data_IF_164154237786
#
_entry.id   IF_164154237786
#
_cell.length_a   1.000
_cell.length_b   1.000
_cell.length_c   1.000
_cell.angle_alpha   90.00
_cell.angle_beta   90.00
_cell.angle_gamma   90.00
#
_symmetry.space_group_name_H-M   'P 1'
#
loop_
_entity.id
_entity.type
_entity.pdbx_description
1 polymer ?
#
# COMPACT_ATOMS: atom_id res chain seq x y z
N UNK A 1 38.71 -64.24 -29.63
CA UNK A 1 39.19 -63.39 -28.86
C UNK A 1 38.39 -62.40 -27.69
N UNK A 2 38.10 -62.47 -26.64
CA UNK A 2 37.59 -62.06 -25.96
C UNK A 2 37.80 -60.53 -25.38
N UNK A 3 36.86 -59.56 -25.56
CA UNK A 3 37.44 -57.88 -24.92
C UNK A 3 35.92 -57.52 -23.68
N UNK A 4 36.49 -57.80 -22.92
CA UNK A 4 35.37 -57.44 -21.91
C UNK A 4 35.43 -56.04 -21.58
N UNK A 5 34.48 -55.23 -21.94
CA UNK A 5 34.20 -53.72 -21.57
C UNK A 5 34.24 -53.68 -19.95
N UNK A 6 35.13 -52.84 -19.03
CA UNK A 6 35.32 -52.54 -17.96
C UNK A 6 33.76 -51.47 -17.78
N UNK A 7 32.72 -51.24 -17.54
CA UNK A 7 31.86 -50.10 -17.39
C UNK A 7 32.10 -49.63 -15.90
N UNK A 8 32.68 -48.14 -15.83
CA UNK A 8 32.79 -47.73 -14.21
C UNK A 8 31.68 -47.02 -14.20
N UNK A 9 30.78 -47.40 -12.87
CA UNK A 9 29.65 -46.23 -12.17
C UNK A 9 30.44 -45.46 -11.48
N UNK A 10 30.39 -44.09 -11.94
CA UNK A 10 30.94 -43.10 -11.04
C UNK A 10 29.24 -42.93 -10.03
N UNK A 11 28.89 -43.00 -9.13
CA UNK A 11 27.92 -42.79 -8.16
C UNK A 11 28.14 -41.35 -7.73
N UNK A 12 27.75 -40.73 -8.07
CA UNK A 12 27.34 -39.45 -7.67
C UNK A 12 26.65 -39.27 -6.15
N UNK A 13 27.57 -39.36 -4.86
CA UNK A 13 26.84 -39.34 -3.64
C UNK A 13 26.64 -37.38 -3.74
N UNK A 14 24.67 -37.22 -4.01
CA UNK A 14 24.58 -36.45 -3.33
C UNK A 14 24.47 -36.35 -1.57
N UNK A 15 25.45 -35.38 -1.08
CA UNK A 15 24.56 -34.98 0.46
C UNK A 15 23.64 -34.64 1.02
N UNK A 16 22.56 -35.05 0.68
CA UNK A 16 21.09 -33.59 1.35
C UNK A 16 22.02 -33.61 2.55
N UNK A 17 22.23 -32.44 3.01
CA UNK A 17 22.08 -32.06 4.47
C UNK A 17 20.54 -32.00 4.78
N UNK A 18 20.42 -32.88 5.63
CA UNK A 18 19.06 -32.51 6.63
C UNK A 18 19.05 -31.89 7.69
N UNK A 19 19.07 -30.57 7.51
CA UNK A 19 18.45 -29.76 8.66
C UNK A 19 18.06 -30.54 9.91
N UNK A 20 18.70 -30.07 10.80
CA UNK A 20 17.82 -31.14 12.16
C UNK A 20 16.99 -29.92 12.83
N UNK A 21 15.67 -30.43 13.43
CA UNK A 21 14.75 -29.46 14.13
C UNK A 21 15.46 -28.56 15.46
N UNK A 22 16.44 -29.02 16.14
CA UNK A 22 17.70 -27.70 16.73
C UNK A 22 18.35 -27.41 15.99
N UNK A 23 18.85 -26.98 14.79
CA UNK A 23 19.41 -26.24 13.52
C UNK A 23 18.16 -25.61 13.48
N UNK A 24 17.02 -25.78 13.01
CA UNK A 24 16.17 -24.55 12.89
C UNK A 24 15.11 -23.85 14.10
N UNK A 25 15.51 -24.08 15.40
CA UNK A 25 15.53 -23.42 16.39
C UNK A 25 16.66 -22.66 16.44
N UNK A 26 17.85 -23.10 16.32
CA UNK A 26 19.10 -22.42 16.49
C UNK A 26 19.08 -20.51 15.75
N UNK A 27 18.43 -21.42 14.46
CA UNK A 27 18.43 -19.94 13.58
C UNK A 27 17.39 -19.19 13.67
N UNK A 28 16.19 -19.66 14.46
CA UNK A 28 15.11 -18.72 14.27
C UNK A 28 15.47 -17.35 15.57
N UNK A 29 15.93 -18.19 16.59
CA UNK A 29 16.68 -17.85 17.96
C UNK A 29 17.92 -16.75 17.55
N UNK A 30 18.19 -17.04 16.53
CA UNK A 30 19.48 -16.21 16.23
C UNK A 30 19.26 -15.24 15.06
N UNK A 31 17.57 -15.09 14.55
CA UNK A 31 17.16 -13.98 14.18
C UNK A 31 16.44 -12.70 14.70
N UNK A 32 15.55 -13.37 15.76
CA UNK A 32 15.10 -12.75 17.05
C UNK A 32 16.31 -11.82 17.94
N UNK A 33 17.46 -12.58 18.05
CA UNK A 33 18.03 -12.16 19.00
C UNK A 33 18.76 -10.95 18.18
N UNK A 34 19.55 -11.08 17.06
CA UNK A 34 20.04 -10.29 16.64
C UNK A 34 19.17 -9.23 16.12
N UNK A 35 18.24 -9.15 15.59
CA UNK A 35 17.24 -7.74 15.67
C UNK A 35 16.66 -7.32 16.86
N UNK A 36 16.49 -7.88 18.06
CA UNK A 36 16.73 -7.48 19.08
C UNK A 36 17.35 -6.16 19.76
N UNK A 37 19.19 -7.22 19.70
CA UNK A 37 20.20 -6.30 19.74
C UNK A 37 20.21 -5.10 18.94
N UNK A 38 20.04 -5.02 17.93
CA UNK A 38 19.93 -3.92 16.44
C UNK A 38 18.91 -2.79 17.29
N UNK A 39 17.75 -3.69 17.21
CA UNK A 39 16.66 -2.37 17.63
C UNK A 39 16.76 -1.40 18.95
N UNK A 40 17.67 -2.18 20.04
CA UNK A 40 18.03 -1.62 21.18
C UNK A 40 19.32 -0.38 20.64
N UNK A 41 20.20 -1.07 19.75
CA UNK A 41 21.64 -0.23 19.39
C UNK A 41 20.87 0.54 18.25
N UNK A 42 20.80 0.63 17.42
CA UNK A 42 20.56 1.61 16.28
C UNK A 42 18.93 2.12 16.13
N UNK A 43 18.03 0.70 15.70
CA UNK A 43 16.71 0.94 15.38
C UNK A 43 15.80 2.11 16.30
N UNK A 44 15.84 2.18 17.72
CA UNK A 44 15.01 2.06 18.16
C UNK A 44 15.49 3.86 18.41
N UNK A 45 16.70 4.39 18.63
CA UNK A 45 17.05 6.24 18.19
C UNK A 45 16.90 6.49 16.14
N UNK A 46 16.59 5.73 15.36
CA UNK A 46 16.73 5.98 14.12
C UNK A 46 15.13 6.22 14.55
N UNK A 47 14.45 4.96 14.77
CA UNK A 47 12.93 5.73 14.87
C UNK A 47 12.69 7.08 15.64
N UNK A 48 13.44 7.23 16.80
CA UNK A 48 12.73 8.33 17.33
C UNK A 48 13.33 9.70 16.41
N UNK A 49 14.22 8.91 15.50
CA UNK A 49 14.72 10.61 15.22
C UNK A 49 13.67 10.69 13.96
N UNK A 50 13.52 9.77 13.40
CA UNK A 50 12.37 9.41 11.90
C UNK A 50 10.95 10.59 12.79
N UNK A 51 10.46 9.61 13.79
CA UNK A 51 9.09 10.45 14.85
C UNK A 51 9.11 11.85 15.05
N UNK A 52 10.08 12.35 15.44
CA UNK A 52 10.48 14.05 15.68
C UNK A 52 10.68 14.58 14.24
N UNK A 53 10.83 14.38 13.11
CA UNK A 53 11.39 14.93 11.99
C UNK A 53 10.30 14.63 11.13
N UNK A 54 8.83 14.14 10.91
CA UNK A 54 8.32 13.74 9.93
C UNK A 54 8.28 15.00 8.58
N UNK A 55 8.27 15.01 7.32
CA UNK A 55 8.00 15.89 6.24
C UNK A 55 6.75 15.46 5.54
N UNK A 56 6.42 16.29 4.91
CA UNK A 56 4.88 16.37 3.90
C UNK A 56 5.49 15.45 2.98
N UNK A 57 4.43 14.62 1.83
CA UNK A 57 4.36 14.32 0.87
C UNK A 57 5.06 15.34 -0.39
N UNK A 58 6.11 14.72 -1.35
CA UNK A 58 7.09 15.28 -2.07
C UNK A 58 7.82 16.36 -1.40
N UNK A 59 7.70 16.41 -0.46
CA UNK A 59 8.96 17.20 0.39
C UNK A 59 9.73 16.46 1.66
N UNK A 60 9.96 14.87 1.46
CA UNK A 60 10.41 14.41 2.11
C UNK A 60 12.16 14.14 2.22
N UNK A 61 12.68 15.31 1.63
CA UNK A 61 14.29 15.62 1.06
C UNK A 61 14.88 15.00 2.45
N UNK A 62 14.74 15.53 4.05
CA UNK A 62 15.92 15.12 5.09
C UNK A 62 15.37 13.46 5.49
N UNK A 63 14.49 13.18 5.31
CA UNK A 63 13.98 11.76 5.43
C UNK A 63 14.43 10.59 4.34
N UNK A 64 13.99 10.74 3.41
CA UNK A 64 15.22 10.56 2.29
C UNK A 64 16.57 10.50 1.90
N UNK A 65 17.46 11.36 2.27
CA UNK A 65 18.70 11.96 2.60
C UNK A 65 19.13 10.92 3.61
N UNK A 66 18.32 10.29 5.14
CA UNK A 66 18.85 10.07 6.33
C UNK A 66 18.68 8.48 5.56
N UNK A 67 17.90 7.96 4.95
CA UNK A 67 17.57 6.91 5.01
C UNK A 67 18.26 6.30 3.60
N UNK A 68 19.02 6.97 2.63
CA UNK A 68 20.25 6.49 2.06
C UNK A 68 20.99 6.91 2.92
N UNK A 69 21.30 7.59 3.58
CA UNK A 69 22.37 7.40 4.38
C UNK A 69 22.88 5.89 5.28
N UNK A 70 21.93 5.47 5.55
CA UNK A 70 21.15 4.15 6.32
C UNK A 70 21.95 3.32 5.46
N UNK A 71 21.25 3.08 4.30
CA UNK A 71 21.12 2.01 3.58
C UNK A 71 22.66 1.83 2.89
N UNK A 72 23.40 3.37 2.48
CA UNK A 72 24.40 3.27 2.11
C UNK A 72 25.81 2.57 2.97
N UNK A 73 25.60 3.06 4.32
CA UNK A 73 26.71 2.47 5.15
C UNK A 73 26.71 0.69 5.42
N UNK A 74 25.53 0.20 4.97
CA UNK A 74 25.66 -1.16 5.68
C UNK A 74 25.72 -1.98 3.80
N UNK A 75 26.09 -0.65 2.70
CA UNK A 75 26.57 -1.45 1.47
C UNK A 75 25.65 -1.66 0.44
N UNK A 76 24.51 -1.13 0.51
CA UNK A 76 23.25 -1.06 -0.79
C UNK A 76 24.10 0.15 -1.62
N UNK A 77 23.98 -0.14 -3.32
CA UNK A 77 24.10 0.91 -3.69
C UNK A 77 22.83 1.68 -4.01
N UNK A 78 22.67 3.06 -3.56
CA UNK A 78 21.44 4.15 -3.42
C UNK A 78 21.49 4.85 -4.19
N UNK A 79 20.68 5.15 -5.00
CA UNK A 79 20.05 6.24 -6.38
C UNK A 79 18.69 7.15 -5.53
N UNK A 80 18.77 8.04 -5.14
CA UNK A 80 17.99 9.16 -4.56
C UNK A 80 17.36 10.09 -5.75
N UNK A 81 16.38 10.63 -5.25
CA UNK A 81 15.64 11.47 -6.63
C UNK A 81 14.60 10.88 -7.81
N UNK A 82 14.61 9.65 -7.18
CA UNK A 82 13.57 8.63 -7.82
C UNK A 82 12.14 9.03 -8.02
N UNK A 83 10.91 9.41 -9.10
CA UNK A 83 9.97 9.99 -9.04
C UNK A 83 9.71 10.93 -7.95
N UNK A 84 10.94 11.55 -7.69
CA UNK A 84 11.14 12.90 -6.48
C UNK A 84 12.18 12.89 -5.36
N UNK A 85 11.33 12.75 -4.47
CA UNK A 85 12.22 12.63 -3.10
C UNK A 85 12.22 11.19 -2.88
N UNK A 86 11.81 9.82 -3.96
CA UNK A 86 12.17 8.54 -3.57
C UNK A 86 13.59 8.09 -3.70
N UNK A 87 13.85 6.81 -3.27
CA UNK A 87 14.76 6.20 -3.19
C UNK A 87 14.83 4.85 -3.57
N UNK A 88 15.97 4.39 -4.43
CA UNK A 88 15.92 2.90 -4.50
C UNK A 88 17.27 2.69 -4.60
N UNK A 89 17.29 1.30 -3.17
CA UNK A 89 18.74 0.74 -2.61
C UNK A 89 18.83 -0.73 -3.49
N UNK A 90 20.09 -1.14 -3.82
CA UNK A 90 20.34 -2.26 -4.79
C UNK A 90 21.07 -2.99 -3.87
N UNK A 91 21.11 -4.23 -3.43
CA UNK A 91 22.29 -5.23 -2.94
C UNK A 91 22.33 -6.31 -3.76
N UNK A 92 23.34 -6.99 -4.68
CA UNK A 92 23.25 -7.97 -5.38
C UNK A 92 24.11 -8.90 -4.68
N UNK A 93 23.64 -10.29 -4.24
CA UNK A 93 24.49 -11.55 -3.69
C UNK A 93 24.54 -12.57 -4.42
N UNK A 94 25.06 -12.80 -5.51
CA UNK A 94 24.81 -14.31 -6.82
C UNK A 94 23.99 -13.99 -7.44
N UNK A 95 23.48 -15.13 -8.25
CA UNK A 95 22.68 -15.39 -8.93
C UNK A 95 21.31 -16.03 -8.21
N UNK A 96 20.05 -15.63 -8.37
CA UNK A 96 18.61 -15.58 -7.69
C UNK A 96 17.86 -14.41 -8.30
N UNK A 97 16.68 -14.85 -7.35
CA UNK A 97 15.56 -13.92 -7.40
C UNK A 97 15.70 -12.32 -7.61
N UNK A 98 15.33 -11.49 -8.14
CA UNK A 98 15.24 -9.76 -7.44
C UNK A 98 14.00 -9.73 -7.16
N UNK A 99 14.19 -9.36 -5.09
CA UNK A 99 13.02 -9.09 -4.35
C UNK A 99 12.93 -7.52 -3.82
N UNK A 100 11.95 -6.73 -4.21
CA UNK A 100 11.57 -5.74 -3.53
C UNK A 100 10.97 -5.81 -2.55
N UNK A 101 11.40 -4.80 -1.56
CA UNK A 101 10.94 -4.37 -0.68
C UNK A 101 10.50 -2.35 -0.24
N UNK A 102 9.34 -2.38 -0.03
CA UNK A 102 9.06 -1.22 0.10
C UNK A 102 8.57 -0.61 1.10
N UNK A 103 8.99 0.75 1.74
CA UNK A 103 8.60 1.36 2.94
C UNK A 103 8.40 2.89 2.44
N UNK A 104 7.14 3.34 2.37
CA UNK A 104 6.90 4.78 2.41
C UNK A 104 7.53 5.27 3.43
N UNK A 105 7.38 7.11 3.26
CA UNK A 105 8.17 8.22 3.94
C UNK A 105 7.93 8.74 4.29
N UNK A 106 6.56 9.33 3.88
CA UNK A 106 5.86 10.46 4.15
C UNK A 106 5.36 10.91 5.58
N UNK A 107 4.86 11.97 5.90
CA UNK A 107 4.01 12.28 7.18
C UNK A 107 2.74 13.46 6.39
N UNK A 108 2.10 13.39 7.48
CA UNK A 108 0.50 14.00 7.14
C UNK A 108 0.93 15.63 7.83
N UNK A 109 -0.14 16.18 7.36
CA UNK A 109 -0.38 17.82 7.71
C UNK A 109 -1.34 17.82 9.47
N UNK A 110 -1.01 17.01 10.30
CA UNK A 110 -1.62 17.04 11.61
C UNK A 110 -0.84 17.25 12.73
N UNK A 111 -1.22 18.23 13.39
CA UNK A 111 -0.56 18.60 15.11
C UNK A 111 -0.64 17.18 16.02
N UNK A 112 0.73 16.88 16.41
CA UNK A 112 0.95 15.65 16.75
C UNK A 112 -0.17 16.17 18.19
N UNK A 113 -0.72 15.24 19.09
CA UNK A 113 -2.21 15.17 20.23
C UNK A 113 -1.19 13.76 20.74
N UNK A 114 -0.58 13.06 20.41
CA UNK A 114 -0.26 11.29 21.10
C UNK A 114 -0.15 11.13 22.83
N UNK A 115 0.55 12.80 22.84
CA UNK A 115 0.88 12.65 24.39
C UNK A 115 2.50 11.84 24.56
N UNK A 116 3.14 11.57 23.59
CA UNK A 116 4.43 10.93 23.84
C UNK A 116 5.44 11.76 23.79
N UNK A 117 6.08 11.64 24.42
CA UNK A 117 7.51 12.50 24.86
C UNK A 117 8.73 12.76 23.84
N UNK A 118 7.94 12.20 22.61
CA UNK A 118 8.96 12.59 21.36
C UNK A 118 8.20 13.19 20.28
N UNK A 119 6.68 13.23 20.51
CA UNK A 119 5.84 13.90 19.96
C UNK A 119 6.82 15.40 18.96
N UNK A 120 6.42 15.10 17.63
CA UNK A 120 6.63 15.71 16.77
C UNK A 120 6.09 17.30 17.06
N UNK A 121 6.96 18.60 16.95
CA UNK A 121 6.66 19.69 17.11
C UNK A 121 7.35 20.32 15.47
N UNK A 122 7.51 19.57 14.19
CA UNK A 122 7.46 20.14 13.59
C UNK A 122 6.35 20.92 12.76
N UNK A 123 6.67 22.11 12.03
CA UNK A 123 5.67 22.94 11.20
C UNK A 123 6.10 23.04 9.81
N UNK A 124 5.74 22.53 8.76
CA UNK A 124 6.41 22.74 7.42
C UNK A 124 4.84 23.36 6.99
N UNK A 125 5.31 24.48 5.60
CA UNK A 125 4.66 25.08 4.73
C UNK A 125 3.92 24.07 3.89
N UNK A 126 2.69 23.35 3.58
CA UNK A 126 1.72 22.72 3.07
C UNK A 126 1.66 23.39 1.68
N UNK A 127 0.76 22.82 0.58
CA UNK A 127 1.39 22.59 -1.02
C UNK A 127 0.21 23.77 -1.37
N UNK A 128 -0.58 24.85 -0.52
CA UNK A 128 -1.43 25.93 -0.59
C UNK A 128 -0.66 26.98 0.14
N UNK A 129 0.66 26.92 0.94
CA UNK A 129 1.56 27.88 1.48
C UNK A 129 1.36 27.98 2.92
N UNK A 130 0.32 27.05 2.84
CA UNK A 130 -0.45 27.26 4.82
C UNK A 130 0.94 26.43 5.51
N UNK A 131 1.21 27.56 6.86
CA UNK A 131 2.18 26.83 7.68
C UNK A 131 0.97 25.86 8.58
N UNK A 132 1.23 24.27 8.74
CA UNK A 132 1.20 22.99 9.00
C UNK A 132 1.87 22.63 10.33
N UNK A 133 1.17 21.90 11.63
CA UNK A 133 2.15 20.85 12.01
C UNK A 133 1.98 19.64 11.02
N UNK A 134 3.33 18.89 11.23
CA UNK A 134 3.32 17.44 10.54
C UNK A 134 3.59 16.35 11.95
N UNK A 135 3.36 15.24 11.35
CA UNK A 135 3.12 14.17 12.53
C UNK A 135 3.24 13.15 11.00
N UNK A 136 4.12 11.85 11.94
CA UNK A 136 3.86 10.62 11.21
C UNK A 136 2.54 9.90 11.50
N UNK A 137 1.35 10.33 11.36
CA UNK A 137 -0.17 9.60 11.38
C UNK A 137 -0.28 8.59 10.78
N UNK A 138 0.85 7.95 10.45
CA UNK A 138 0.16 6.62 9.63
C UNK A 138 1.03 5.66 9.83
N UNK A 139 2.23 6.32 10.68
CA UNK A 139 3.02 4.92 11.35
C UNK A 139 4.49 5.03 10.53
N UNK A 140 5.02 5.57 9.18
CA UNK A 140 5.88 5.66 8.40
C UNK A 140 7.24 5.85 8.61
N UNK A 141 7.31 6.23 10.12
CA UNK A 141 8.51 6.19 10.64
C UNK A 141 8.72 4.93 10.75
N UNK A 142 7.89 4.26 11.30
CA UNK A 142 8.22 2.44 11.50
C UNK A 142 8.53 1.57 10.62
N UNK A 143 7.77 2.28 8.96
CA UNK A 143 8.45 1.26 7.80
C UNK A 143 9.55 1.61 7.77
N UNK A 144 10.02 2.85 7.34
CA UNK A 144 11.03 3.32 7.02
C UNK A 144 12.26 2.93 8.18
N UNK A 145 11.70 2.42 9.04
CA UNK A 145 13.22 1.87 10.54
C UNK A 145 13.23 0.27 10.06
N UNK A 146 11.94 -0.14 9.81
CA UNK A 146 12.03 -1.58 9.53
C UNK A 146 12.64 -2.20 8.49
N UNK A 147 12.44 -1.26 7.38
CA UNK A 147 13.66 -1.62 5.96
C UNK A 147 14.95 -1.33 6.32
N UNK A 148 15.55 -0.15 7.26
CA UNK A 148 17.01 -0.67 7.17
C UNK A 148 16.81 -1.75 8.52
N UNK A 149 16.47 -1.79 9.16
CA UNK A 149 16.73 -3.24 10.29
C UNK A 149 16.96 -4.56 9.26
N UNK A 150 15.68 -4.88 8.46
CA UNK A 150 15.74 -5.66 7.21
C UNK A 150 17.04 -5.13 6.14
N UNK A 151 17.27 -3.65 5.86
CA UNK A 151 18.49 -4.06 5.03
C UNK A 151 19.83 -4.56 5.69
N UNK A 152 20.23 -4.35 7.09
CA UNK A 152 21.29 -4.14 8.07
C UNK A 152 21.34 -5.81 8.52
N UNK A 153 19.61 -6.63 8.40
CA UNK A 153 20.21 -8.38 8.61
C UNK A 153 20.52 -8.92 7.37
N UNK A 154 20.24 -8.36 6.12
CA UNK A 154 20.36 -9.18 5.08
C UNK A 154 21.99 -9.03 4.61
N UNK A 155 22.30 -7.39 4.58
CA UNK A 155 23.81 -7.34 4.84
C UNK A 155 24.89 -8.26 5.51
N UNK A 156 24.30 -8.44 6.68
CA UNK A 156 25.35 -9.24 8.10
C UNK A 156 25.33 -10.36 7.42
N UNK A 157 24.01 -10.95 7.01
CA UNK A 157 23.85 -12.66 6.59
C UNK A 157 23.93 -12.84 5.25
N UNK A 158 24.65 -12.81 4.29
CA UNK A 158 24.61 -12.88 2.95
C UNK A 158 25.30 -14.45 2.58
N UNK A 159 25.61 -14.84 3.29
CA UNK A 159 25.85 -16.27 3.67
C UNK A 159 24.32 -16.91 3.45
N UNK A 160 23.30 -16.41 3.95
CA UNK A 160 22.12 -17.39 3.88
C UNK A 160 21.30 -17.02 2.97
N UNK A 161 21.60 -16.29 1.61
CA UNK A 161 20.33 -15.61 0.66
C UNK A 161 21.62 -15.71 -0.83
N UNK A 162 21.00 -15.47 -1.56
CA UNK A 162 21.10 -15.13 -3.10
C UNK A 162 20.38 -14.64 -3.67
N UNK A 163 20.79 -13.39 -5.09
CA UNK A 163 20.06 -12.96 -5.69
C UNK A 163 20.19 -11.08 -5.68
N UNK A 164 18.81 -10.59 -6.46
CA UNK A 164 19.22 -9.27 -5.87
C UNK A 164 18.18 -9.06 -5.18
N UNK A 165 18.81 -7.70 -3.77
CA UNK A 165 17.93 -7.02 -2.85
C UNK A 165 17.70 -6.01 -3.34
N UNK A 166 16.21 -5.26 -3.85
CA UNK A 166 15.86 -3.89 -3.96
C UNK A 166 15.31 -3.11 -3.15
N UNK A 167 15.42 -2.57 -2.35
CA UNK A 167 15.00 -1.63 -1.17
C UNK A 167 14.39 -0.04 -1.64
N UNK A 168 13.09 -0.01 -1.23
CA UNK A 168 12.26 1.56 -1.81
C UNK A 168 11.46 1.94 -0.80
N UNK A 169 12.69 3.68 -0.34
CA UNK A 169 12.07 4.34 0.24
C UNK A 169 10.80 5.05 -0.89
N UNK A 170 9.60 4.92 -0.61
CA UNK A 170 8.52 5.79 -1.54
C UNK A 170 8.09 6.91 -0.59
N UNK A 171 7.84 8.24 -1.52
CA UNK A 171 7.40 9.16 -0.94
C UNK A 171 6.40 9.11 -1.37
N UNK A 172 5.67 10.22 -0.49
CA UNK A 172 3.70 10.67 -1.08
C UNK A 172 3.08 9.70 -0.85
N UNK A 173 2.98 8.43 -0.40
CA UNK A 173 1.92 7.52 -0.45
C UNK A 173 0.96 8.48 0.06
N UNK A 174 0.37 9.40 0.99
CA UNK A 174 -0.99 10.25 1.69
C UNK A 174 -1.29 10.75 0.58
N UNK A 175 -0.55 11.35 -0.07
CA UNK A 175 -0.95 11.83 -1.47
C UNK A 175 -1.16 11.88 -2.61
N UNK A 176 -0.80 10.50 -2.80
CA UNK A 176 -0.86 9.61 -4.34
C UNK A 176 -0.72 8.88 -5.09
N UNK A 177 0.81 10.46 -5.19
CA UNK A 177 1.12 10.63 -6.93
C UNK A 177 2.98 9.41 -6.48
N UNK A 178 3.07 9.21 -5.33
CA UNK A 178 4.20 8.43 -4.83
C UNK A 178 4.77 7.31 -5.70
N UNK A 179 4.12 6.36 -5.66
CA UNK A 179 4.12 4.98 -6.18
C UNK A 179 4.55 5.42 -7.93
N UNK A 180 3.44 5.94 -8.38
CA UNK A 180 3.42 6.35 -10.18
C UNK A 180 4.24 6.65 -10.08
N UNK A 181 4.59 8.22 -9.67
CA UNK A 181 6.11 8.91 -9.69
C UNK A 181 7.15 7.73 -9.96
N UNK A 182 7.31 7.73 -9.38
CA UNK A 182 8.45 6.26 -9.40
C UNK A 182 8.76 5.59 -10.37
N UNK A 183 7.36 4.61 -10.73
CA UNK A 183 6.80 4.03 -12.18
C UNK A 183 6.87 5.55 -13.56
N UNK A 184 6.75 6.48 -13.07
CA UNK A 184 6.77 7.26 -14.46
C UNK A 184 8.38 7.31 -14.72
N UNK A 185 8.98 7.99 -13.51
CA UNK A 185 10.43 8.01 -13.60
C UNK A 185 11.43 6.57 -14.43
N UNK A 186 10.31 5.89 -14.74
CA UNK A 186 10.98 4.18 -15.56
C UNK A 186 11.38 3.48 -14.46
N UNK A 187 11.07 3.07 -13.82
CA UNK A 187 11.85 2.28 -12.27
C UNK A 187 12.24 1.34 -12.32
N UNK A 188 11.48 0.21 -13.59
CA UNK A 188 12.03 -1.17 -13.94
C UNK A 188 13.33 -1.14 -14.86
N UNK A 189 12.78 -0.04 -15.92
CA UNK A 189 13.56 0.23 -16.97
C UNK A 189 15.06 0.53 -16.22
N UNK A 190 15.39 1.03 -15.10
CA UNK A 190 16.41 1.45 -14.88
C UNK A 190 16.92 1.00 -13.94
N UNK A 191 16.37 -0.35 -13.10
CA UNK A 191 16.67 -0.88 -11.82
C UNK A 191 16.51 -2.65 -11.91
N UNK A 192 16.00 -2.65 -12.96
CA UNK A 192 14.67 -3.75 -13.05
C UNK A 192 13.91 -3.97 -12.60
N UNK A 193 13.19 -5.16 -12.93
CA UNK A 193 12.20 -5.41 -12.95
C UNK A 193 12.12 -6.85 -11.61
N UNK A 194 11.30 -6.71 -10.21
CA UNK A 194 11.40 -7.46 -9.63
C UNK A 194 10.35 -9.07 -9.62
N UNK A 195 10.84 -10.30 -8.94
CA UNK A 195 10.38 -11.31 -9.38
C UNK A 195 8.96 -11.73 -8.22
N UNK A 196 9.68 -10.45 -7.46
CA UNK A 196 8.59 -10.57 -6.16
C UNK A 196 8.61 -9.65 -5.42
N UNK A 197 7.43 -8.86 -4.37
CA UNK A 197 7.20 -8.02 -4.20
C UNK A 197 6.83 -8.05 -2.82
N UNK A 198 7.42 -7.57 -1.78
CA UNK A 198 6.84 -7.43 -0.13
C UNK A 198 6.88 -6.12 0.08
N UNK A 199 5.98 -5.42 1.12
CA UNK A 199 5.38 -4.16 1.46
C UNK A 199 4.79 -4.92 3.34
N UNK A 200 4.73 -3.88 4.15
CA UNK A 200 3.60 -4.12 5.02
C UNK A 200 3.30 -2.57 5.27
N UNK A 201 2.19 -2.52 6.59
CA UNK A 201 1.44 -1.32 7.41
C UNK A 201 1.53 -1.72 8.61
N UNK A 202 1.94 -0.50 9.70
CA UNK A 202 1.78 -0.39 10.83
C UNK A 202 -0.13 -0.57 11.28
N UNK A 203 -0.44 -1.08 11.38
CA UNK A 203 -2.52 -1.63 11.85
C UNK A 203 -2.36 -0.78 13.43
N UNK A 204 -3.07 0.40 13.58
CA UNK A 204 -3.55 1.35 14.22
C UNK A 204 -4.62 -0.43 15.28
N UNK A 205 -5.38 -1.14 14.23
CA UNK A 205 -6.26 -1.80 14.68
C UNK A 205 -5.63 -3.29 15.50
N UNK A 206 -4.50 -3.09 15.62
CA UNK A 206 -3.82 -4.50 15.92
C UNK A 206 -3.04 -4.31 17.16
N UNK A 207 -2.91 -5.71 17.70
CA UNK A 207 -1.80 -5.63 18.74
C UNK A 207 -0.60 -5.38 18.13
N UNK A 208 0.11 -4.51 19.01
CA UNK A 208 1.55 -4.49 18.89
C UNK A 208 2.48 -5.83 18.62
N UNK A 209 2.96 -5.89 17.62
CA UNK A 209 3.71 -7.26 17.16
C UNK A 209 3.36 -8.11 17.01
N UNK A 210 1.91 -7.93 16.42
CA UNK A 210 0.90 -9.24 15.80
C UNK A 210 0.95 -8.93 14.23
N UNK A 211 0.94 -10.12 13.47
CA UNK A 211 0.98 -9.86 11.70
C UNK A 211 -0.07 -9.97 11.50
N UNK A 212 -0.85 -9.45 10.11
CA UNK A 212 -1.76 -10.30 9.43
C UNK A 212 -1.30 -10.14 8.44
N UNK A 213 -1.59 -11.42 7.62
CA UNK A 213 -1.58 -11.62 6.00
C UNK A 213 -3.15 -11.63 5.46
N UNK A 214 -3.50 -10.68 4.46
CA UNK A 214 -4.44 -11.46 3.79
C UNK A 214 -4.25 -11.94 2.55
N UNK A 215 -4.94 -13.18 2.32
CA UNK A 215 -4.81 -13.94 0.81
C UNK A 215 -6.17 -13.56 0.10
N UNK A 216 -6.11 -12.00 -0.58
CA UNK A 216 -6.59 -10.88 -1.16
C UNK A 216 -6.03 -9.76 -1.32
N UNK A 217 -7.33 -8.86 -1.33
CA UNK A 217 -7.33 -7.43 -1.18
C UNK A 217 -6.98 -6.59 0.15
N UNK A 218 -5.76 -6.40 0.91
CA UNK A 218 -5.71 -6.07 1.87
C UNK A 218 -5.70 -4.52 1.74
N UNK A 219 -5.87 -3.60 0.65
CA UNK A 219 -6.59 -2.18 0.28
C UNK A 219 -6.90 -2.04 -0.66
N UNK A 220 -8.35 -1.69 -0.99
CA UNK A 220 -8.89 -1.45 -2.12
C UNK A 220 -8.56 -0.39 -3.38
N UNK A 221 -8.89 -0.15 -4.32
CA UNK A 221 -8.58 0.79 -5.60
C UNK A 221 -9.31 1.89 -5.40
N UNK A 222 -8.95 2.87 -5.47
CA UNK A 222 -9.29 4.22 -5.25
C UNK A 222 -9.85 5.08 -6.36
N UNK A 223 -10.76 5.29 -7.54
CA UNK A 223 -11.35 6.24 -8.28
C UNK A 223 -11.85 7.05 -8.15
N UNK A 224 -11.09 7.93 -8.80
CA UNK A 224 -12.27 9.62 -8.99
C UNK A 224 -12.67 9.86 -10.43
N UNK A 225 -14.14 9.70 -10.25
CA UNK A 225 -14.70 10.09 -11.47
C UNK A 225 -15.56 10.88 -11.38
N UNK A 226 -15.49 12.10 -12.73
CA UNK A 226 -16.17 13.11 -13.15
C UNK A 226 -17.43 13.34 -14.01
N UNK A 227 -18.36 13.44 -13.99
CA UNK A 227 -19.33 12.87 -15.15
C UNK A 227 -20.43 14.53 -15.38
N UNK A 228 -19.72 14.86 -16.32
CA UNK A 228 -20.54 16.17 -16.94
C UNK A 228 -21.59 15.60 -17.80
N UNK A 229 -22.42 15.74 -17.04
CA UNK A 229 -24.25 15.80 -18.02
C UNK A 229 -24.63 16.88 -18.74
N UNK A 230 -24.26 16.75 -20.10
CA UNK A 230 -24.91 18.37 -20.63
C UNK A 230 -26.16 18.07 -21.12
N UNK A 231 -27.03 19.27 -21.61
CA UNK A 231 -28.39 19.66 -21.10
C UNK A 231 -28.67 20.62 -22.53
N UNK A 232 -29.96 20.96 -22.74
CA UNK A 232 -30.31 22.00 -24.25
C UNK A 232 -31.48 23.09 -23.13
N UNK A 233 -29.96 24.06 -22.86
CA UNK A 233 -31.06 25.32 -22.08
C UNK A 233 -32.33 25.77 -22.36
N UNK A 234 -32.97 26.14 -22.00
CA UNK A 234 -34.50 26.73 -21.91
C UNK A 234 -34.88 27.52 -20.78
N UNK A 235 -36.26 27.79 -20.93
CA UNK A 235 -37.25 28.70 -19.86
C UNK A 235 -37.89 27.54 -18.94
N UNK A 236 -37.84 27.89 -17.66
CA UNK A 236 -37.90 26.62 -16.57
C UNK A 236 -39.82 26.35 -17.28
N UNK A 237 -40.57 27.72 -17.50
CA UNK A 237 -41.81 27.22 -17.85
C UNK A 237 -42.47 26.30 -19.15
N UNK A 238 -41.12 26.13 -20.09
CA UNK A 238 -41.53 26.06 -21.26
C UNK A 238 -40.07 24.43 -21.27
N UNK A 239 -40.04 23.36 -20.23
CA UNK A 239 -39.25 22.30 -20.28
C UNK A 239 -39.19 21.67 -22.24
N UNK A 240 -40.28 21.36 -22.47
CA UNK A 240 -40.62 20.71 -23.70
C UNK A 240 -39.32 21.57 -24.84
N UNK A 241 -39.40 22.61 -24.50
CA UNK A 241 -38.10 23.20 -25.43
C UNK A 241 -36.41 23.00 -25.19
N UNK A 242 -36.36 22.57 -24.47
CA UNK A 242 -35.20 21.82 -23.56
C UNK A 242 -35.09 20.84 -23.27
N UNK A 243 -33.49 20.03 -22.49
CA UNK A 243 -33.48 18.57 -22.20
C UNK A 243 -32.87 19.60 -20.59
N UNK A 244 -33.26 18.99 -19.24
CA UNK A 244 -32.72 18.96 -18.50
C UNK A 244 -31.99 18.67 -17.69
N UNK A 245 -30.62 19.03 -17.49
CA UNK A 245 -29.37 18.06 -16.87
C UNK A 245 -29.57 17.46 -15.11
N UNK A 246 -30.57 18.83 -14.76
CA UNK A 246 -30.60 18.47 -13.78
C UNK A 246 -31.35 16.60 -13.02
N UNK A 247 -32.53 16.75 -14.15
CA UNK A 247 -33.26 15.46 -14.09
C UNK A 247 -32.50 14.53 -14.84
N UNK A 248 -31.71 14.60 -15.56
CA UNK A 248 -30.71 13.26 -16.92
C UNK A 248 -29.84 12.75 -15.28
N UNK A 249 -28.51 14.20 -14.73
CA UNK A 249 -27.87 13.98 -13.76
C UNK A 249 -28.36 12.81 -12.25
N UNK A 250 -29.78 13.74 -11.88
CA UNK A 250 -30.81 12.83 -10.66
C UNK A 250 -31.39 10.96 -11.49
N UNK A 251 -31.23 11.00 -12.43
CA UNK A 251 -31.47 9.73 -13.06
C UNK A 251 -30.03 8.96 -12.71
N UNK A 252 -29.21 9.45 -13.15
CA UNK A 252 -27.76 9.14 -13.50
C UNK A 252 -27.35 8.38 -11.97
N UNK A 253 -27.93 9.70 -11.00
CA UNK A 253 -27.23 8.76 -9.77
C UNK A 253 -28.07 7.40 -8.95
N UNK A 254 -29.44 7.62 -9.61
CA UNK A 254 -29.89 6.49 -8.98
C UNK A 254 -29.77 5.71 -10.33
N UNK A 255 -29.56 5.58 -11.20
CA UNK A 255 -29.41 4.02 -12.06
C UNK A 255 -27.86 3.96 -11.80
N UNK A 256 -27.06 4.69 -11.40
CA UNK A 256 -25.49 4.08 -10.78
C UNK A 256 -25.47 3.13 -9.43
N UNK A 257 -26.60 3.37 -8.50
CA UNK A 257 -26.70 2.12 -7.40
C UNK A 257 -27.01 1.13 -8.00
N UNK A 258 -27.60 0.56 -9.40
CA UNK A 258 -28.12 -0.47 -9.85
C UNK A 258 -26.49 -1.56 -10.33
N UNK A 259 -25.70 -1.14 -10.50
CA UNK A 259 -24.32 -1.32 -10.52
C UNK A 259 -24.07 -2.63 -9.61
N UNK A 260 -23.90 -1.72 -8.47
CA UNK A 260 -23.60 -2.52 -7.46
C UNK A 260 -24.43 -3.71 -7.04
N UNK A 261 -26.00 -2.99 -6.81
CA UNK A 261 -26.70 -3.87 -6.66
C UNK A 261 -27.53 -4.92 -6.94
N UNK A 262 -27.00 -4.94 -8.70
CA UNK A 262 -28.15 -5.63 -9.33
C UNK A 262 -26.91 -6.20 -10.56
N UNK A 263 -25.53 -5.65 -10.90
CA UNK A 263 -24.76 -6.15 -12.13
C UNK A 263 -23.20 -6.81 -11.09
N UNK A 264 -23.12 -6.17 -10.09
CA UNK A 264 -22.15 -6.72 -9.19
C UNK A 264 -22.52 -7.89 -8.74
N UNK A 265 -21.62 -9.06 -8.38
CA UNK A 265 -21.87 -10.48 -7.82
C UNK A 265 -21.57 -10.06 -6.35
N UNK A 266 -22.81 -10.46 -5.69
CA UNK A 266 -22.76 -10.25 -4.21
C UNK A 266 -21.39 -10.97 -3.22
N UNK A 267 -20.62 -11.55 -3.83
CA UNK A 267 -19.24 -12.03 -2.91
C UNK A 267 -18.29 -10.79 -3.26
N UNK A 268 -18.77 -10.01 -4.53
CA UNK A 268 -17.59 -8.90 -4.60
C UNK A 268 -18.01 -7.74 -3.60
N UNK A 269 -17.18 -6.75 -3.06
CA UNK A 269 -16.90 -5.65 -2.93
C UNK A 269 -16.92 -4.77 -3.78
N UNK A 270 -18.07 -3.31 -3.78
CA UNK A 270 -17.28 -2.47 -4.41
C UNK A 270 -18.26 -1.50 -3.85
N UNK A 271 -18.03 -0.13 -4.24
CA UNK A 271 -18.56 1.62 -3.76
C UNK A 271 -18.61 2.10 -4.81
N UNK A 272 -19.61 3.00 -5.03
CA UNK A 272 -20.09 4.20 -5.72
C UNK A 272 -20.50 4.79 -5.61
N UNK A 273 -20.03 6.29 -5.15
CA UNK A 273 -20.50 7.34 -4.46
C UNK A 273 -20.44 8.39 -5.39
N UNK A 274 -21.71 9.16 -5.22
CA UNK A 274 -21.72 10.26 -5.86
C UNK A 274 -21.73 11.39 -4.57
N UNK A 275 -20.25 12.38 -4.45
CA UNK A 275 -20.17 12.89 -3.45
C UNK A 275 -20.31 14.20 -3.41
N UNK A 276 -20.38 14.38 -4.66
CA UNK A 276 -21.38 16.19 -5.13
C UNK A 276 -21.84 16.13 -6.57
N UNK A 277 -22.94 16.89 -6.75
CA UNK A 277 -23.88 17.15 -7.52
C UNK A 277 -24.16 18.51 -7.72
N UNK A 278 -23.51 19.64 -8.60
CA UNK A 278 -23.52 20.98 -8.70
C UNK A 278 -24.43 21.47 -10.13
N UNK A 279 -25.46 21.74 -10.16
CA UNK A 279 -26.50 22.30 -11.53
C UNK A 279 -27.45 23.47 -11.14
N UNK A 280 -27.69 24.20 -12.12
CA UNK A 280 -28.55 25.28 -12.12
C UNK A 280 -27.51 26.56 -11.55
N UNK A 281 -28.56 27.42 -11.97
CA UNK A 281 -28.35 28.66 -11.88
C UNK A 281 -29.27 29.73 -10.92
N UNK A 282 -30.87 29.24 -11.52
CA UNK A 282 -31.95 30.22 -11.21
C UNK A 282 -32.68 29.38 -11.20
N UNK A 283 -33.87 29.38 -10.58
CA UNK A 283 -34.96 28.21 -10.64
C UNK A 283 -36.48 28.28 -11.49
N UNK A 284 -35.98 29.10 -12.65
CA UNK A 284 -36.88 29.29 -14.07
C UNK A 284 -36.00 29.24 -15.06
N UNK A 285 -34.98 28.69 -14.59
CA UNK A 285 -33.56 28.40 -15.82
C UNK A 285 -33.46 26.61 -16.24
N UNK A 286 -33.68 25.94 -17.00
CA UNK A 286 -33.19 24.78 -17.14
C UNK A 286 -31.86 25.43 -17.73
N UNK A 287 -30.10 24.72 -17.17
CA UNK A 287 -29.03 24.61 -17.27
C UNK A 287 -28.63 23.68 -18.30
N UNK A 288 -27.68 24.63 -18.71
CA UNK A 288 -26.49 23.32 -19.99
C UNK A 288 -26.13 22.40 -19.62
N UNK A 289 -25.75 22.20 -18.61
CA UNK A 289 -25.10 21.37 -17.99
C UNK A 289 -25.41 21.07 -16.29
N UNK A 290 -25.02 19.65 -15.58
CA UNK A 290 -24.69 19.45 -14.81
C UNK A 290 -23.54 18.50 -14.82
N UNK A 291 -22.70 18.89 -13.09
CA UNK A 291 -21.29 17.91 -12.87
C UNK A 291 -21.73 16.91 -11.55
N UNK A 292 -21.38 15.71 -11.50
CA UNK A 292 -21.38 14.95 -10.84
C UNK A 292 -19.91 14.54 -10.16
N UNK A 293 -19.36 14.42 -9.16
CA UNK A 293 -18.35 13.66 -8.51
C UNK A 293 -18.16 12.33 -8.27
N UNK A 294 -17.65 11.45 -8.15
CA UNK A 294 -18.03 10.26 -7.77
C UNK A 294 -16.56 10.05 -7.49
N UNK A 295 -16.81 9.06 -5.87
CA UNK A 295 -15.50 8.12 -5.50
C UNK A 295 -15.73 6.63 -5.82
N UNK A 296 -14.82 5.77 -5.87
CA UNK A 296 -15.20 4.41 -6.73
C UNK A 296 -14.46 3.39 -5.83
N UNK A 297 -14.78 2.67 -5.19
CA UNK A 297 -13.70 1.64 -4.74
C UNK A 297 -13.90 0.65 -5.25
N UNK A 298 -12.34 -0.73 -5.12
CA UNK A 298 -12.82 -1.77 -5.60
C UNK A 298 -11.41 -2.84 -4.84
N UNK A 299 -11.81 -4.08 -4.64
CA UNK A 299 -11.15 -4.46 -4.42
C UNK A 299 -10.11 -5.94 -5.20
N UNK A 300 -10.52 -5.95 -6.16
CA UNK A 300 -9.69 -6.62 -7.34
C UNK A 300 -9.87 -5.71 -9.01
N UNK A 301 -8.90 -5.53 -9.92
CA UNK A 301 -8.59 -5.27 -10.83
C UNK A 301 -10.17 -5.61 -11.61
N UNK A 302 -10.37 -6.91 -11.55
CA UNK A 302 -11.78 -6.95 -12.58
C UNK A 302 -13.38 -6.29 -11.87
N UNK A 303 -13.09 -6.02 -10.42
CA UNK A 303 -14.07 -5.59 -9.69
C UNK A 303 -14.06 -3.99 -11.04
N UNK A 304 -12.64 -3.35 -10.25
CA UNK A 304 -12.65 -2.38 -10.67
C UNK A 304 -13.05 -1.44 -12.22
N UNK A 305 -12.41 -2.65 -13.43
CA UNK A 305 -12.77 -2.23 -14.42
C UNK A 305 -14.19 -2.56 -15.16
N UNK A 306 -15.04 -3.72 -14.31
CA UNK A 306 -16.27 -3.70 -14.49
C UNK A 306 -17.27 -2.60 -14.07
N UNK A 307 -16.72 -2.19 -12.55
CA UNK A 307 -17.44 -0.70 -12.20
C UNK A 307 -17.16 0.69 -13.15
N UNK A 308 -15.90 0.84 -13.64
CA UNK A 308 -15.56 2.03 -14.87
C UNK A 308 -16.41 2.05 -15.59
N UNK A 309 -16.32 0.88 -16.28
CA UNK A 309 -16.71 0.83 -17.51
C UNK A 309 -18.59 0.91 -17.51
N UNK A 310 -19.40 0.10 -15.74
CA UNK A 310 -20.56 0.19 -16.13
C UNK A 310 -20.96 1.84 -15.61
N UNK A 311 -20.21 2.58 -15.14
CA UNK A 311 -20.21 4.05 -14.81
C UNK A 311 -20.53 4.71 -16.37
N UNK A 312 -19.65 4.75 -17.27
CA UNK A 312 -19.46 5.02 -18.12
C UNK A 312 -20.89 4.81 -19.16
N UNK A 313 -21.25 3.51 -19.61
CA UNK A 313 -21.96 2.52 -20.17
C UNK A 313 -23.96 3.30 -19.23
N UNK A 314 -23.49 3.64 -17.88
CA UNK A 314 -25.20 4.09 -17.16
C UNK A 314 -25.70 5.75 -17.23
N UNK A 315 -24.18 6.30 -17.97
CA UNK A 315 -24.05 7.77 -17.72
C UNK A 315 -24.77 7.98 -19.37
N UNK A 316 -24.35 7.36 -20.00
CA UNK A 316 -24.51 7.49 -21.96
C UNK A 316 -25.73 7.07 -21.94
N UNK A 317 -26.46 5.94 -21.46
CA UNK A 317 -27.63 5.30 -21.86
C UNK A 317 -28.49 5.63 -21.25
N UNK A 318 -28.64 6.58 -20.14
CA UNK A 318 -29.86 7.39 -19.00
C UNK A 318 -29.93 8.76 -20.28
N UNK A 319 -28.26 9.29 -20.69
CA UNK A 319 -28.91 10.60 -21.63
C UNK A 319 -29.69 10.05 -22.94
N UNK A 320 -29.01 8.96 -23.61
CA UNK A 320 -30.05 8.61 -24.45
C UNK A 320 -31.06 8.34 -24.35
N UNK A 321 -31.84 7.42 -22.93
CA UNK A 321 -33.39 7.84 -22.94
C UNK A 321 -33.81 8.54 -23.11
N UNK A 322 -34.00 9.87 -22.45
CA UNK A 322 -33.59 11.33 -22.22
C UNK A 322 -33.61 11.85 -23.54
N UNK A 323 -33.62 11.22 -24.54
CA UNK A 323 -33.03 11.33 -25.89
C UNK A 323 -32.29 13.10 -26.04
N UNK A 324 -31.16 12.45 -25.60
CA UNK A 324 -30.34 13.55 -25.77
C UNK A 324 -29.21 13.36 -27.26
N UNK A 325 -28.61 14.58 -27.77
CA UNK A 325 -28.27 14.16 -28.96
C UNK A 325 -26.90 13.46 -28.94
N UNK A 326 -26.71 12.66 -29.77
CA UNK A 326 -25.34 11.67 -29.73
C UNK A 326 -24.23 12.70 -29.89
N UNK A 327 -23.86 14.11 -30.13
CA UNK A 327 -22.87 15.35 -29.59
C UNK A 327 -22.92 15.97 -28.43
N UNK A 328 -23.75 14.94 -27.26
CA UNK A 328 -24.31 16.21 -26.38
C UNK A 328 -24.66 14.71 -24.97
N UNK A 329 -24.09 13.69 -25.37
CA UNK A 329 -23.73 12.43 -24.49
C UNK A 329 -22.80 13.05 -23.21
N UNK A 330 -23.20 12.50 -22.12
CA UNK A 330 -22.35 12.59 -20.59
C UNK A 330 -20.83 12.42 -21.15
N UNK A 331 -20.12 13.05 -20.64
CA UNK A 331 -18.80 12.75 -20.72
C UNK A 331 -18.12 12.55 -19.70
N UNK A 332 -17.17 11.21 -19.43
CA UNK A 332 -17.27 10.23 -18.09
C UNK A 332 -15.33 10.50 -18.38
N UNK A 333 -14.73 11.34 -17.11
CA UNK A 333 -13.34 11.57 -17.01
C UNK A 333 -13.15 10.79 -15.62
N UNK A 334 -12.35 9.59 -16.00
CA UNK A 334 -11.29 9.04 -14.65
C UNK A 334 -10.57 9.72 -14.54
N UNK A 335 -10.17 10.41 -13.33
CA UNK A 335 -9.10 10.91 -12.78
C UNK A 335 -7.68 10.30 -12.79
N UNK A 336 -6.02 10.90 -13.00
CA UNK A 336 -5.22 10.11 -13.48
C UNK A 336 -4.96 10.25 -11.98
N UNK A 337 -5.49 10.84 -10.80
CA UNK A 337 -5.13 10.29 -9.31
C UNK A 337 -6.01 8.91 -8.86
N UNK A 338 -6.52 7.98 -9.75
CA UNK A 338 -6.67 7.02 -9.85
C UNK A 338 -5.48 5.90 -8.97
N UNK A 339 -6.00 5.08 -7.87
CA UNK A 339 -5.25 4.16 -7.57
C UNK A 339 -5.33 2.31 -7.93
N UNK A 340 -4.79 1.74 -8.27
CA UNK A 340 -5.15 -0.01 -8.60
C UNK A 340 -5.45 -0.43 -6.70
N UNK A 341 -6.05 -1.85 -6.93
CA UNK A 341 -6.11 -2.48 -5.73
C UNK A 341 -5.01 -3.04 -5.73
N UNK A 342 -4.23 -2.84 -4.07
CA UNK A 342 -3.38 -3.28 -3.16
C UNK A 342 -4.06 -4.85 -3.31
N UNK A 343 -3.03 -5.69 -4.31
CA UNK A 343 -3.84 -7.14 -4.20
C UNK A 343 -2.70 -8.15 -4.09
N UNK A 344 -3.00 -8.80 -3.02
CA UNK A 344 -1.86 -10.12 -3.00
C UNK A 344 -2.39 -11.21 -3.48
N UNK A 345 -0.67 -11.90 -3.86
CA UNK A 345 -0.63 -13.13 -4.58
C UNK A 345 -0.70 -14.23 -4.00
N UNK A 346 -2.44 -14.77 -3.93
CA UNK A 346 -2.73 -15.73 -3.21
C UNK A 346 -1.74 -17.04 -2.69
N UNK A 347 -1.02 -17.42 -3.73
CA UNK A 347 0.20 -18.74 -3.43
C UNK A 347 1.12 -17.81 -2.96
N UNK A 348 1.22 -16.71 -2.97
CA UNK A 348 2.65 -16.46 -2.12
C UNK A 348 2.34 -15.90 -0.74
N UNK A 349 1.01 -15.18 -0.24
CA UNK A 349 0.52 -14.97 0.78
C UNK A 349 0.05 -16.12 1.58
N UNK A 350 0.15 -17.01 1.15
CA UNK A 350 -0.48 -18.03 1.97
C UNK A 350 0.72 -19.05 2.30
N UNK A 351 1.62 -19.33 1.59
CA UNK A 351 3.11 -19.54 1.39
C UNK A 351 3.50 -18.30 2.78
N UNK A 352 3.74 -17.30 2.62
CA UNK A 352 4.04 -16.49 3.88
C UNK A 352 3.45 -16.75 4.98
N UNK A 353 2.55 -16.87 4.86
CA UNK A 353 1.34 -17.17 6.26
C UNK A 353 2.36 -18.60 7.01
N UNK A 354 2.38 -19.76 6.36
CA UNK A 354 2.77 -20.85 6.56
C UNK A 354 4.52 -20.56 7.41
N UNK A 355 5.62 -19.63 6.62
CA UNK A 355 6.66 -19.74 7.18
C UNK A 355 6.81 -18.57 8.02
N UNK A 356 5.79 -18.09 8.31
CA UNK A 356 5.33 -16.79 9.55
C UNK A 356 5.13 -17.90 11.04
N UNK A 357 3.73 -18.53 10.29
CA UNK A 357 3.78 -19.67 11.83
C UNK A 357 4.52 -20.39 12.24
N UNK A 358 5.17 -21.15 11.38
CA UNK A 358 6.55 -21.74 11.41
C UNK A 358 7.84 -21.15 12.27
N UNK A 359 7.91 -20.00 11.66
CA UNK A 359 9.42 -19.19 12.26
C UNK A 359 8.86 -18.15 13.40
N UNK A 360 7.77 -17.72 13.71
CA UNK A 360 7.74 -17.05 14.64
C UNK A 360 6.52 -17.35 15.29
N UNK A 361 5.87 -18.63 15.09
CA UNK A 361 5.02 -19.61 16.10
C UNK A 361 3.45 -18.92 15.76
N UNK A 362 2.48 -19.78 15.77
CA UNK A 362 1.18 -19.59 15.25
C UNK A 362 0.63 -18.31 16.08
N UNK A 363 0.86 -17.69 17.32
CA UNK A 363 0.04 -16.71 18.24
C UNK A 363 0.75 -15.32 17.38
N UNK A 364 1.77 -15.11 17.00
CA UNK A 364 2.61 -14.32 16.12
C UNK A 364 1.49 -13.87 15.01
N UNK A 365 0.25 -14.78 14.52
CA UNK A 365 -0.58 -14.02 13.44
C UNK A 365 -2.14 -14.40 14.34
N UNK A 366 -2.53 -13.18 13.24
CA UNK A 366 -3.76 -13.06 13.77
C UNK A 366 -4.68 -13.14 12.34
N UNK A 367 -5.63 -13.69 12.13
CA UNK A 367 -7.11 -13.76 10.75
C UNK A 367 -6.61 -12.23 10.73
N UNK A 368 -7.01 -12.10 8.95
CA UNK A 368 -7.78 -10.68 8.63
C UNK A 368 -9.16 -10.50 9.59
N UNK A 369 -9.39 -9.62 9.86
CA UNK A 369 -10.47 -8.97 9.97
C UNK A 369 -10.83 -8.26 9.09
N UNK A 370 -12.71 -8.11 8.96
CA UNK A 370 -13.35 -7.02 7.94
C UNK A 370 -12.90 -6.02 7.71
N UNK A 371 -12.15 -5.38 6.98
CA UNK A 371 -11.73 -3.69 7.08
C UNK A 371 -12.77 -3.27 5.87
N UNK A 372 -11.94 -1.93 6.42
CA UNK A 372 -12.89 -0.58 5.17
C UNK A 372 -12.22 -0.57 3.86
N UNK A 373 -12.95 0.31 2.96
CA UNK A 373 -11.97 0.21 1.66
C UNK A 373 -11.61 1.22 1.41
N UNK A 374 -10.16 1.43 2.88
CA UNK A 374 -9.15 2.01 2.75
C UNK A 374 -8.22 1.67 1.52
N UNK A 375 -7.46 3.07 0.91
CA UNK A 375 -6.97 2.96 -0.84
C UNK A 375 -5.08 3.00 -0.29
N UNK A 376 -4.25 2.01 -1.15
CA UNK A 376 -2.96 2.16 -0.97
C UNK A 376 -2.24 2.21 -2.13
N UNK A 377 -1.23 3.07 -2.61
CA UNK A 377 -0.84 2.97 -3.97
C UNK A 377 0.64 2.13 -4.38
N UNK A 378 1.34 1.22 -3.03
CA UNK A 378 1.55 0.09 -3.67
C UNK A 378 1.44 -0.78 -5.07
N UNK A 379 0.35 -1.05 -4.92
CA UNK A 379 -0.46 -1.27 -6.47
C UNK A 379 -0.30 -1.15 -7.96
N UNK A 380 0.76 0.23 -7.85
CA UNK A 380 0.84 0.64 -9.03
C UNK A 380 2.02 0.29 -9.51
N UNK A 381 2.84 -0.34 -8.31
CA UNK A 381 4.30 -1.47 -8.88
C UNK A 381 4.23 -3.13 -9.21
N UNK A 382 3.10 -3.09 -8.39
CA UNK A 382 2.63 -4.56 -8.89
C UNK A 382 1.45 -4.73 -10.00
N UNK A 383 0.20 -4.16 -10.35
CA UNK A 383 -0.29 -4.39 -10.94
C UNK A 383 -0.12 -4.41 -12.38
N UNK A 384 0.46 -3.95 -13.01
CA UNK A 384 1.33 -3.71 -14.58
C UNK A 384 2.38 -3.30 -14.84
N UNK A 385 3.51 -4.25 -14.59
CA UNK A 385 2.92 -5.51 -14.92
C UNK A 385 2.63 -6.21 -13.93
N UNK A 386 2.21 -6.67 -13.97
CA UNK A 386 2.37 -8.18 -12.63
C UNK A 386 3.58 -8.74 -12.18
N UNK A 387 3.22 -8.48 -10.79
CA UNK A 387 4.26 -8.75 -9.95
C UNK A 387 4.10 -9.71 -8.65
N UNK A 388 4.46 -10.62 -8.34
CA UNK A 388 3.52 -11.33 -6.99
C UNK A 388 4.09 -10.60 -5.82
N UNK A 389 3.32 -10.25 -5.38
CA UNK A 389 3.00 -9.33 -3.99
C UNK A 389 2.60 -9.53 -2.99
N UNK A 390 3.09 -9.32 -1.65
CA UNK A 390 2.29 -9.79 -0.38
C UNK A 390 2.60 -7.99 0.50
N UNK A 391 1.51 -7.36 0.76
CA UNK A 391 1.66 -6.72 1.37
C UNK A 391 0.70 -6.91 2.77
N UNK A 392 1.56 -7.04 3.40
CA UNK A 392 0.74 -7.49 5.09
C UNK A 392 0.76 -5.83 6.43
N UNK A 393 0.57 -6.61 7.19
CA UNK A 393 0.04 -5.52 8.59
C UNK A 393 0.70 -5.90 9.46
N UNK A 394 1.26 -5.24 10.12
CA UNK A 394 2.30 -5.21 11.83
C UNK A 394 1.50 -4.25 13.05
N UNK A 395 0.68 -5.20 13.90
CA UNK A 395 -0.07 -4.28 14.84
C UNK A 395 0.85 -3.47 15.82
N UNK A 396 0.15 -2.44 15.92
CA UNK A 396 0.93 -1.47 16.32
C UNK A 396 0.32 -0.46 17.97
N UNK A 397 -0.94 -0.97 18.39
CA UNK A 397 -1.39 -0.37 19.54
C UNK A 397 -0.88 -1.46 21.01
N UNK A 398 -1.16 -0.65 21.73
CA UNK A 398 -0.35 -1.52 22.93
C UNK A 398 -1.98 -2.21 23.18
N UNK A 399 -1.55 -3.33 23.99
CA UNK A 399 -2.69 -4.26 24.66
C UNK A 399 -3.78 -4.00 25.31
N UNK A 400 -3.09 -3.13 26.53
CA UNK A 400 -3.86 -2.30 27.67
C UNK A 400 -5.01 -1.41 26.71
N UNK A 401 -4.36 -0.54 25.96
CA UNK A 401 -5.38 0.10 24.87
C UNK A 401 -6.48 -0.34 24.64
N UNK A 402 -6.75 -1.60 23.87
CA UNK A 402 -7.43 -2.28 23.38
C UNK A 402 -8.44 -2.71 24.49
N UNK A 403 -8.11 -3.24 25.53
CA UNK A 403 -8.49 -3.87 26.63
C UNK A 403 -9.60 -2.75 27.19
N UNK A 404 -8.31 -2.26 27.40
CA UNK A 404 -9.22 -0.24 27.80
C UNK A 404 -10.51 0.01 26.92
N UNK A 405 -10.57 -0.38 25.41
CA UNK A 405 -11.71 0.09 24.57
C UNK A 405 -13.04 -0.53 24.68
N UNK A 406 -12.26 -1.88 24.99
CA UNK A 406 -13.78 -3.63 24.99
C UNK A 406 -13.93 -3.04 26.02
N UNK A 407 -13.46 -2.25 27.25
CA UNK A 407 -13.93 -2.17 28.23
C UNK A 407 -15.17 -0.69 28.61
N UNK A 408 -15.30 -0.66 27.47
CA UNK A 408 -16.17 0.87 27.28
C UNK A 408 -15.44 2.16 27.64
N UNK A 409 -13.79 2.09 27.84
CA UNK A 409 -13.24 2.91 27.53
C UNK A 409 -13.39 3.62 26.60
N UNK A 410 -11.74 4.73 26.41
CA UNK A 410 -11.73 5.49 25.02
C UNK A 410 -11.05 4.43 23.95
N UNK A 411 -12.21 4.88 23.10
CA UNK A 411 -11.58 4.00 21.51
C UNK A 411 -10.15 3.77 21.51
N UNK A 412 -9.92 3.12 20.55
CA UNK A 412 -8.38 3.09 20.04
C UNK A 412 -8.39 4.18 19.57
N UNK A 413 -7.39 5.10 19.10
CA UNK A 413 -7.17 6.32 18.11
C UNK A 413 -6.57 5.59 16.60
N UNK A 414 -7.79 5.79 15.56
CA UNK A 414 -7.09 5.59 13.97
C UNK A 414 -6.38 6.10 13.23
N UNK A 415 -5.23 5.48 12.38
CA UNK A 415 -4.57 6.74 11.90
C UNK A 415 -5.07 7.67 11.42
N UNK A 416 -4.26 8.74 10.93
CA UNK A 416 -4.41 9.93 10.63
C UNK A 416 -4.95 11.25 11.63
N UNK A 417 -5.16 10.27 12.82
CA UNK A 417 -5.66 11.08 13.96
C UNK A 417 -4.49 11.64 14.74
N UNK A 418 -4.87 12.75 15.50
CA UNK A 418 -3.74 13.36 16.63
C UNK A 418 -3.20 12.61 17.34
N UNK A 419 -4.36 11.81 17.53
CA UNK A 419 -3.81 11.17 18.85
C UNK A 419 -3.26 9.55 18.92
N UNK A 420 -2.95 9.48 17.13
CA UNK A 420 -2.63 8.56 16.74
C UNK A 420 -1.04 7.64 17.61
N UNK A 421 -0.84 6.70 17.90
CA UNK A 421 0.28 6.24 18.66
C UNK A 421 0.34 5.09 18.43
N UNK A 422 1.92 4.84 18.02
CA UNK A 422 2.16 3.42 18.45
C UNK A 422 3.01 2.70 19.53
N UNK A 423 2.97 1.81 19.31
CA UNK A 423 4.52 0.61 20.47
C UNK A 423 5.26 0.65 19.14
N UNK A 424 6.54 1.47 19.25
CA UNK A 424 7.59 1.34 18.69
C UNK A 424 8.45 -0.42 18.37
N UNK A 425 8.80 -0.67 19.61
CA UNK A 425 9.53 -1.80 19.67
C UNK A 425 8.82 -3.29 18.98
N UNK A 426 7.77 -3.52 19.60
CA UNK A 426 7.42 -4.52 19.13
C UNK A 426 6.57 -4.33 17.42
N UNK A 427 6.11 -3.57 17.47
CA UNK A 427 6.27 -3.19 15.82
C UNK A 427 7.18 -3.25 14.86
N UNK A 428 8.38 -2.77 15.67
CA UNK A 428 9.60 -2.76 14.56
C UNK A 428 10.45 -4.00 14.29
N UNK A 429 10.22 -4.82 15.42
CA UNK A 429 10.56 -6.42 15.57
C UNK A 429 10.70 -6.84 14.63
N UNK A 430 8.60 -7.13 14.55
CA UNK A 430 7.71 -8.18 13.92
C UNK A 430 7.94 -7.29 12.70
N UNK A 431 7.81 -6.34 11.70
CA UNK A 431 8.11 -5.80 11.23
C UNK A 431 9.50 -6.36 9.85
N UNK A 432 10.37 -6.37 11.12
CA UNK A 432 12.24 -6.53 10.43
C UNK A 432 11.81 -8.65 10.23
N UNK A 433 11.44 -8.94 11.30
CA UNK A 433 11.68 -10.26 11.70
C UNK A 433 10.61 -11.09 10.10
N UNK A 434 9.33 -10.74 10.02
CA UNK A 434 8.14 -10.98 9.13
C UNK A 434 8.94 -10.56 7.67
N UNK A 435 9.51 -9.55 7.52
CA UNK A 435 10.34 -9.67 6.29
C UNK A 435 11.28 -9.96 5.72
N UNK A 436 12.53 -10.27 6.67
CA UNK A 436 13.00 -10.93 6.87
C UNK A 436 12.93 -12.36 6.48
N UNK A 437 12.25 -13.29 7.22
CA UNK A 437 11.77 -14.40 6.72
C UNK A 437 11.21 -14.98 5.35
N UNK A 438 10.42 -13.61 4.96
CA UNK A 438 9.86 -14.04 3.72
C UNK A 438 11.04 -13.09 2.41
N UNK A 439 11.82 -12.72 2.97
CA UNK A 439 13.00 -12.57 1.77
C UNK A 439 14.17 -14.08 1.76
N UNK A 440 14.02 -14.72 2.85
CA UNK A 440 14.89 -15.52 3.14
C UNK A 440 14.19 -16.95 2.64
N UNK A 441 13.08 -16.90 2.64
CA UNK A 441 11.89 -17.93 2.22
C UNK A 441 11.88 -18.09 0.78
N UNK A 442 11.86 -16.80 -0.43
CA UNK A 442 12.27 -17.00 -1.88
C UNK A 442 13.52 -16.28 -2.18
N UNK A 443 14.69 -16.32 -1.42
CA UNK A 443 15.77 -16.06 -1.50
C UNK A 443 16.80 -16.72 -1.16
N UNK A 444 16.66 -18.09 -0.15
CA UNK A 444 17.09 -19.26 0.03
C UNK A 444 18.66 -19.70 -1.03
N UNK A 445 19.55 -19.55 -0.25
CA UNK A 445 20.77 -20.54 -0.92
C UNK A 445 20.88 -21.80 -1.45
#
# INVERSE_FOLDING_TARGET
MNRKALSILIASAFTISSFTTNDVLAFEQHTADFIAKDYQQHLAPLWDHFHRNPELSLMETKTAKRLAQELSSVGFNVTQGVGGTGIVAIMKNGPGPMVMVRADMDGLPVVEQSGLANASTVKMQDWNGETVGVMHACGHDVHITSLVGTARYMAENKDKWSGTLMLIGQPAEEKGPGASAMMADNLWQRFGQPDYAFAFHVSANSAAGKIIVDEGSPYAGADTVDITVYGIGAHGASPHQGKDPIVIGAQIVNNLQTIISRELAPRYAGVITVGAFHAGTKHNIISDEAKLQLTVRSLTPEVREQLLSAIKRVAIGTARTAGMPEDKLPEVVISEFSFPPTFNDQKLAKRLKNVLSEKMGADALLEPAETGMGAEDFGFFTTEPYIPSVYFKVGGTPKADFARAEAGGVAVPSHHSPQFKITPEPAIKSGVEATVHALLDVMAK
#
